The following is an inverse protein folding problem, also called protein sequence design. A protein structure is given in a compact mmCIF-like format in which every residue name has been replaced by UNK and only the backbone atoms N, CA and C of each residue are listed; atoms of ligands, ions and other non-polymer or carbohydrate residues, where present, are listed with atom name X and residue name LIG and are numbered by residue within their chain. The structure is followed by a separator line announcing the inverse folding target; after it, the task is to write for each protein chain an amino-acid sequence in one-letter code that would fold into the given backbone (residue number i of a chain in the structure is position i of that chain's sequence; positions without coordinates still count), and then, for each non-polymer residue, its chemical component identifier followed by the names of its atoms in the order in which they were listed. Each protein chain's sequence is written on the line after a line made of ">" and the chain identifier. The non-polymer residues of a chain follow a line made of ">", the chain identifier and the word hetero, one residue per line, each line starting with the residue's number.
data_IF_536032720596
#
_entry.id   IF_536032720596
#
_cell.length_a   1.000
_cell.length_b   1.000
_cell.length_c   1.000
_cell.angle_alpha   90.00
_cell.angle_beta   90.00
_cell.angle_gamma   90.00
#
_symmetry.space_group_name_H-M   'P 1'
#
loop_
_entity.id
_entity.type
_entity.pdbx_description
1 polymer ?
#
# COMPACT_ATOMS: atom_id res chain seq x y z
N UNK A 1 -9.35 -9.88 -8.12
CA UNK A 1 -8.51 -10.59 -6.74
C UNK A 1 -8.45 -9.75 -5.49
N UNK A 2 -8.74 -10.23 -4.47
CA UNK A 2 -8.80 -9.27 -2.84
C UNK A 2 -8.03 -9.90 -2.52
N UNK A 3 -6.68 -9.01 -1.64
CA UNK A 3 -5.10 -9.36 -0.82
C UNK A 3 -5.56 -8.48 0.45
N UNK A 4 -5.83 -8.96 1.81
CA UNK A 4 -5.30 -8.59 2.82
C UNK A 4 -4.21 -9.09 3.35
N UNK A 5 -3.54 -7.61 4.03
CA UNK A 5 -1.49 -8.17 4.37
C UNK A 5 -2.27 -7.69 5.97
N UNK A 6 -2.07 -8.49 6.54
CA UNK A 6 -1.81 -8.27 8.13
C UNK A 6 -0.49 -9.10 8.88
N UNK A 7 -0.29 -8.37 10.19
CA UNK A 7 0.84 -8.84 10.80
C UNK A 7 1.21 -7.69 12.04
N UNK A 8 2.32 -8.26 12.98
CA UNK A 8 2.71 -7.38 14.03
C UNK A 8 3.02 -5.78 13.72
N UNK A 9 2.92 -4.62 14.66
CA UNK A 9 3.65 -3.72 14.27
C UNK A 9 5.35 -3.61 13.45
N UNK A 10 6.20 -3.22 12.75
CA UNK A 10 7.07 -3.18 11.98
C UNK A 10 7.03 -4.47 11.65
N UNK A 11 6.63 -5.25 11.22
CA UNK A 11 6.74 -6.32 10.42
C UNK A 11 6.98 -6.14 8.66
N UNK A 12 6.89 -4.92 8.29
CA UNK A 12 7.50 -4.54 6.87
C UNK A 12 6.06 -4.59 6.15
N UNK A 13 5.25 -4.68 6.55
CA UNK A 13 3.65 -4.70 5.88
C UNK A 13 3.48 -3.83 4.53
N UNK A 14 3.63 -2.39 5.18
CA UNK A 14 3.22 -1.43 3.79
C UNK A 14 4.23 -1.52 2.88
N UNK A 15 5.68 -2.11 3.02
CA UNK A 15 6.88 -2.53 1.79
C UNK A 15 6.41 -3.44 1.30
N UNK A 16 5.68 -4.82 2.00
CA UNK A 16 5.03 -5.61 1.46
C UNK A 16 3.76 -4.90 0.22
N UNK A 17 2.71 -4.18 0.76
CA UNK A 17 1.72 -3.52 -0.08
C UNK A 17 2.66 -2.72 -1.59
N UNK A 18 3.90 -2.05 -0.97
CA UNK A 18 4.28 -1.17 -2.19
C UNK A 18 4.60 -1.90 -3.33
N UNK A 19 6.08 -3.12 -2.87
CA UNK A 19 6.27 -3.93 -4.19
C UNK A 19 4.69 -4.52 -5.16
N UNK A 20 4.38 -5.04 -3.94
CA UNK A 20 3.12 -6.17 -4.54
C UNK A 20 2.51 -4.83 -5.76
N UNK A 21 1.87 -4.30 -5.38
CA UNK A 21 1.40 -3.10 -6.26
C UNK A 21 2.67 -2.66 -7.46
N UNK A 22 3.46 -2.39 -7.27
CA UNK A 22 4.61 -1.84 -8.00
C UNK A 22 4.07 -3.23 -9.30
N UNK A 23 4.60 -4.93 -8.61
CA UNK A 23 4.23 -5.41 -9.22
C UNK A 23 3.30 -5.78 -10.43
N UNK A 24 1.88 -5.86 -9.75
CA UNK A 24 1.07 -5.67 -9.93
C UNK A 24 0.78 -4.95 -11.33
N UNK A 25 1.41 -3.46 -11.16
CA UNK A 25 1.37 -2.47 -12.35
C UNK A 25 2.11 -3.02 -13.32
N UNK A 26 3.52 -3.25 -13.11
CA UNK A 26 4.21 -3.46 -14.35
C UNK A 26 3.74 -4.89 -15.10
N UNK A 27 2.98 -5.92 -14.68
CA UNK A 27 2.10 -6.57 -15.12
C UNK A 27 0.86 -6.34 -15.98
N UNK A 28 0.72 -4.77 -16.12
CA UNK A 28 -0.54 -4.31 -16.58
C UNK A 28 -1.77 -4.38 -15.55
N UNK A 29 -1.75 -4.66 -14.90
CA UNK A 29 -2.99 -4.56 -13.94
C UNK A 29 -3.31 -3.50 -13.25
N UNK A 30 -4.83 -3.00 -13.10
CA UNK A 30 -5.36 -1.85 -12.19
C UNK A 30 -5.08 -2.71 -10.70
N UNK A 31 -4.75 -1.64 -10.17
CA UNK A 31 -4.47 -2.25 -8.66
C UNK A 31 -5.23 -0.55 -7.79
N UNK A 32 -5.97 -1.08 -6.84
CA UNK A 32 -6.23 -0.43 -5.64
C UNK A 32 -6.08 -0.65 -4.48
N UNK A 33 -5.23 0.05 -3.86
CA UNK A 33 -4.92 -0.24 -2.35
C UNK A 33 -5.73 0.53 -1.23
N UNK A 34 -5.97 -0.35 -0.59
CA UNK A 34 -6.88 0.37 0.71
C UNK A 34 -6.23 -0.02 2.33
N UNK A 35 -5.48 1.34 2.42
CA UNK A 35 -5.14 1.61 3.95
C UNK A 35 -6.19 1.66 4.94
N UNK A 36 -5.85 0.31 5.49
CA UNK A 36 -6.76 0.40 7.19
C UNK A 36 -5.60 0.08 8.43
N UNK A 37 -4.64 1.02 8.51
CA UNK A 37 -3.81 1.51 9.62
C UNK A 37 -3.68 2.50 9.64
N UNK A 38 -4.82 3.28 10.59
CA UNK A 38 -4.74 4.18 10.94
C UNK A 38 -3.46 5.25 11.41
N UNK A 39 -2.47 3.88 12.01
CA UNK A 39 -1.28 4.54 11.94
C UNK A 39 -0.38 4.80 11.27
N UNK A 40 -0.73 4.75 9.91
CA UNK A 40 0.47 4.72 8.99
C UNK A 40 0.17 5.44 8.01
N UNK A 41 1.28 6.98 8.42
CA UNK A 41 0.91 8.32 7.89
C UNK A 41 2.43 7.88 6.51
N UNK A 42 2.81 6.85 6.19
CA UNK A 42 4.02 6.85 4.82
C UNK A 42 3.28 6.27 4.00
N UNK A 43 2.18 5.46 3.96
CA UNK A 43 2.44 4.18 2.53
C UNK A 43 1.68 5.51 1.29
N UNK A 44 1.38 6.15 1.59
CA UNK A 44 0.55 7.59 0.74
C UNK A 44 2.13 7.94 -0.48
N UNK A 45 2.97 8.19 0.33
CA UNK A 45 3.74 8.93 -0.31
C UNK A 45 5.51 7.59 -0.60
N UNK A 46 5.25 6.52 -0.09
CA UNK A 46 5.69 5.29 -0.74
C UNK A 46 5.37 4.64 -2.21
N UNK A 47 4.05 4.90 -2.60
CA UNK A 47 2.93 4.66 -3.48
C UNK A 47 3.46 5.75 -4.35
N UNK A 48 4.08 7.22 -4.00
CA UNK A 48 4.01 7.84 -5.49
C UNK A 48 3.65 9.34 -5.32
N UNK A 49 2.69 9.31 -4.15
CA UNK A 49 1.34 9.84 -4.46
C UNK A 49 1.95 11.78 -3.27
N UNK A 50 1.92 12.73 -3.85
CA UNK A 50 2.57 13.75 -3.39
C UNK A 50 2.01 14.29 -2.04
N UNK A 51 0.87 14.14 -2.14
CA UNK A 51 0.04 14.36 -0.58
C UNK A 51 -1.06 13.34 0.03
N UNK A 52 -0.85 13.10 1.13
CA UNK A 52 -2.20 12.17 1.50
C UNK A 52 -3.56 12.66 1.73
N UNK A 53 -4.24 11.21 0.94
CA UNK A 53 -5.66 11.13 0.70
C UNK A 53 -6.13 12.10 1.46
N UNK A 54 -6.89 13.34 0.76
CA UNK A 54 -7.89 13.80 1.83
C UNK A 54 -9.18 12.43 2.36
N UNK A 55 -9.47 12.74 3.57
CA UNK A 55 -10.47 12.19 4.52
C UNK A 55 -12.12 12.80 4.40
#
# INVERSE_FOLDING_TARGET
>A
MKICICGKGCSGKSTVVVLLTQAFRSMGKKVIVLDSDESNTSLFWMLGFDHPPNR
#
